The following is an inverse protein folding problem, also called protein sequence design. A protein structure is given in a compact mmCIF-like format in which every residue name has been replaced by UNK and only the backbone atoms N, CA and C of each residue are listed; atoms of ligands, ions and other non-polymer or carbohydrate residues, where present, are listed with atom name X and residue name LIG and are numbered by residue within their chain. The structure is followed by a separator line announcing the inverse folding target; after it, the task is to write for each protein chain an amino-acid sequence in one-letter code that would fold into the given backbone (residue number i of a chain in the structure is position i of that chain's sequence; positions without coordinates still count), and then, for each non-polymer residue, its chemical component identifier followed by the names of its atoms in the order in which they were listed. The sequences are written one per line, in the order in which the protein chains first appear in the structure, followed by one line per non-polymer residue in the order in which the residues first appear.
data_IF_413563774843
#
_entry.id   IF_413563774843
#
_cell.length_a   1.000
_cell.length_b   1.000
_cell.length_c   1.000
_cell.angle_alpha   90.00
_cell.angle_beta   90.00
_cell.angle_gamma   90.00
#
_symmetry.space_group_name_H-M   'P 1'
#
loop_
_entity.id
_entity.type
_entity.pdbx_description
1 polymer ?
#
# COMPACT_ATOMS: atom_id res chain seq x y z
N UNK A 1 -19.28 31.83 -14.26
CA UNK A 1 -18.21 31.74 -14.83
C UNK A 1 -17.59 32.27 -13.21
N UNK A 2 -16.81 31.78 -12.23
CA UNK A 2 -15.65 30.91 -12.13
C UNK A 2 -16.22 30.20 -10.73
N UNK A 3 -16.45 28.39 -10.76
CA UNK A 3 -16.11 28.19 -9.25
C UNK A 3 -15.54 26.63 -9.07
N UNK A 4 -14.32 26.38 -9.65
CA UNK A 4 -13.67 25.34 -10.18
C UNK A 4 -12.98 25.28 -8.94
N UNK A 5 -13.62 25.41 -7.90
CA UNK A 5 -13.20 25.09 -6.20
C UNK A 5 -12.64 23.75 -6.42
N UNK A 6 -10.90 23.46 -6.55
CA UNK A 6 -11.00 22.02 -5.87
C UNK A 6 -10.79 21.94 -4.57
N UNK A 7 -11.96 20.59 -4.36
CA UNK A 7 -12.15 20.06 -3.33
C UNK A 7 -11.83 19.44 -2.18
N UNK A 8 -10.55 18.55 -2.67
CA UNK A 8 -9.62 17.43 -2.30
C UNK A 8 -8.33 17.73 -2.35
N UNK A 9 -7.56 18.42 -1.36
CA UNK A 9 -6.07 18.10 -1.97
C UNK A 9 -5.53 16.56 -1.16
N UNK A 10 -4.50 15.92 -1.75
CA UNK A 10 -4.00 14.88 -1.60
C UNK A 10 -2.75 15.19 -1.35
N UNK A 11 -1.87 15.02 -0.06
CA UNK A 11 -0.30 15.24 0.17
C UNK A 11 0.27 13.77 0.45
N UNK A 12 1.05 13.96 -0.47
CA UNK A 12 2.24 12.77 -0.51
C UNK A 12 3.24 12.56 -0.66
N UNK A 13 4.47 11.36 -0.32
CA UNK A 13 5.56 11.43 -1.02
C UNK A 13 5.66 10.97 -2.18
N UNK A 14 7.27 10.79 -3.06
CA UNK A 14 6.92 9.96 -4.27
C UNK A 14 6.65 8.65 -4.75
N UNK A 15 7.04 8.27 -3.44
CA UNK A 15 7.28 6.72 -3.28
C UNK A 15 5.51 6.16 -3.12
N UNK A 16 4.78 7.05 -2.99
CA UNK A 16 3.05 6.62 -2.64
C UNK A 16 2.11 7.08 -3.48
N UNK A 17 2.90 7.79 -4.48
CA UNK A 17 1.99 8.39 -5.84
C UNK A 17 1.09 7.63 -6.02
N UNK A 18 1.64 5.64 -6.37
CA UNK A 18 0.97 5.09 -6.59
C UNK A 18 -0.92 4.98 -5.65
N UNK A 19 -0.77 5.02 -4.67
CA UNK A 19 -1.90 5.40 -3.45
C UNK A 19 -1.97 6.73 -3.20
N UNK A 20 -1.62 7.83 -4.02
CA UNK A 20 -2.53 8.90 -4.00
C UNK A 20 -3.70 8.53 -5.15
N UNK A 21 -2.74 8.08 -6.62
CA UNK A 21 -3.88 7.74 -7.53
C UNK A 21 -5.21 7.00 -6.73
N UNK A 22 -5.11 6.24 -6.74
CA UNK A 22 -5.82 5.22 -5.78
C UNK A 22 -7.05 5.90 -5.26
N UNK A 23 -7.01 6.56 -4.29
CA UNK A 23 -7.32 7.66 -3.63
C UNK A 23 -8.28 8.97 -4.17
N UNK A 24 -7.18 8.98 -5.15
CA UNK A 24 -8.13 10.33 -6.13
C UNK A 24 -9.00 9.70 -7.38
N UNK A 25 -8.73 7.94 -7.83
CA UNK A 25 -9.95 7.15 -8.24
C UNK A 25 -11.17 6.91 -7.67
N UNK A 26 -10.98 6.77 -6.00
CA UNK A 26 -11.90 6.38 -5.16
C UNK A 26 -13.01 7.42 -5.29
N UNK A 27 -12.41 8.63 -4.74
CA UNK A 27 -12.93 9.89 -4.68
C UNK A 27 -14.24 10.12 -6.13
N UNK A 28 -13.28 10.11 -6.99
CA UNK A 28 -13.81 10.54 -8.40
C UNK A 28 -15.07 9.45 -8.99
N UNK A 29 -14.66 7.99 -8.82
CA UNK A 29 -15.91 6.92 -8.97
C UNK A 29 -17.07 7.05 -7.85
N UNK A 30 -16.64 7.29 -6.31
CA UNK A 30 -17.39 7.34 -5.65
C UNK A 30 -19.07 8.56 -5.92
N UNK A 31 -17.89 9.95 -6.26
CA UNK A 31 -18.85 11.30 -6.43
C UNK A 31 -19.42 11.31 -7.98
N UNK A 32 -19.65 10.16 -8.74
CA UNK A 32 -19.36 10.35 -10.41
C UNK A 32 -18.81 12.17 -10.92
N UNK A 33 -17.48 12.27 -10.83
CA UNK A 33 -16.19 12.85 -10.82
C UNK A 33 -17.02 14.42 -10.48
N UNK A 34 -17.78 14.52 -9.78
CA UNK A 34 -18.57 15.91 -9.03
C UNK A 34 -17.30 16.51 -8.62
N UNK A 35 -16.12 15.76 -7.70
CA UNK A 35 -15.41 16.83 -6.85
C UNK A 35 -13.89 16.73 -8.04
N UNK A 36 -13.76 17.68 -7.62
CA UNK A 36 -12.12 17.96 -8.16
C UNK A 36 -11.04 17.83 -7.44
N UNK A 37 -10.25 16.82 -7.41
CA UNK A 37 -9.13 16.09 -6.63
C UNK A 37 -7.72 16.45 -7.16
N UNK A 38 -6.89 17.22 -6.42
CA UNK A 38 -5.72 17.75 -6.20
C UNK A 38 -5.01 16.63 -5.71
N UNK A 39 -3.58 16.06 -6.43
CA UNK A 39 -2.91 15.56 -6.00
C UNK A 39 -1.37 15.50 -5.98
N UNK A 40 -0.90 16.02 -5.16
CA UNK A 40 0.52 17.10 -4.47
C UNK A 40 1.74 15.70 -5.18
N UNK A 41 1.53 16.59 -6.60
CA UNK A 41 3.36 16.11 -7.51
C UNK A 41 4.61 16.52 -6.92
N UNK A 42 4.98 15.36 -6.34
CA UNK A 42 6.51 15.30 -5.54
C UNK A 42 7.44 16.82 -5.96
N UNK A 43 8.09 16.68 -4.64
CA UNK A 43 9.16 18.13 -4.87
C UNK A 43 10.63 17.75 -4.85
N UNK A 44 10.71 16.08 -4.77
CA UNK A 44 12.05 16.05 -5.08
C UNK A 44 13.30 16.83 -6.43
N UNK A 45 11.75 17.38 -7.40
CA UNK A 45 12.52 18.04 -8.53
C UNK A 45 11.74 19.42 -8.09
N UNK A 46 11.90 20.02 -7.20
CA UNK A 46 12.09 21.78 -7.29
C UNK A 46 13.30 22.61 -7.46
N UNK A 47 13.74 22.70 -8.56
CA UNK A 47 14.70 24.16 -9.35
C UNK A 47 14.64 25.01 -7.96
N UNK A 48 16.20 25.51 -7.37
CA UNK A 48 15.99 27.05 -7.41
C UNK A 48 15.72 28.47 -8.00
N UNK A 49 14.68 28.78 -7.26
CA UNK A 49 13.89 29.82 -8.14
C UNK A 49 12.16 29.76 -9.03
N UNK A 50 11.98 28.14 -8.72
CA UNK A 50 10.96 27.90 -9.50
C UNK A 50 8.99 28.46 -8.59
N UNK A 51 8.27 28.27 -9.49
CA UNK A 51 6.76 29.03 -9.34
C UNK A 51 5.61 28.06 -8.96
N UNK A 52 6.59 26.40 -8.50
CA UNK A 52 6.04 25.04 -8.08
C UNK A 52 5.18 25.17 -6.75
N UNK A 53 5.64 26.05 -5.77
CA UNK A 53 5.11 25.86 -4.57
C UNK A 53 3.61 26.78 -4.21
N UNK A 54 4.02 27.62 -5.42
CA UNK A 54 2.77 28.44 -5.23
C UNK A 54 1.40 28.11 -5.62
N UNK A 55 1.81 27.44 -6.70
CA UNK A 55 0.83 25.97 -6.96
C UNK A 55 -0.04 25.60 -6.12
N UNK A 56 0.85 25.13 -5.12
CA UNK A 56 0.62 23.97 -3.96
C UNK A 56 -0.08 24.70 -2.82
N UNK A 57 0.18 26.01 -2.66
CA UNK A 57 -0.15 26.91 -1.91
C UNK A 57 -1.73 27.17 -2.17
N UNK A 58 -1.74 27.39 -3.51
CA UNK A 58 -3.20 28.03 -4.12
C UNK A 58 -4.11 26.76 -4.42
N UNK A 59 -3.26 25.30 -4.86
CA UNK A 59 -4.71 24.36 -4.26
C UNK A 59 -4.87 24.28 -2.62
N UNK A 60 -3.79 24.31 -1.51
CA UNK A 60 -4.16 23.69 -0.35
C UNK A 60 -4.99 24.93 0.01
N UNK A 61 -5.03 25.77 -0.53
CA UNK A 61 -5.78 27.30 0.17
C UNK A 61 -7.16 27.18 -0.18
N UNK A 62 -7.53 26.69 -1.22
CA UNK A 62 -8.90 26.70 -1.92
C UNK A 62 -9.54 25.50 -1.58
N UNK A 63 -8.77 24.14 -1.27
CA UNK A 63 -9.39 22.49 -0.63
C UNK A 63 -10.58 23.33 0.16
N UNK A 64 -11.31 21.99 0.22
CA UNK A 64 -12.33 21.83 1.83
C UNK A 64 -12.07 20.93 2.93
N UNK A 65 -11.45 19.94 1.86
CA UNK A 65 -10.63 18.76 2.55
C UNK A 65 -9.55 18.35 2.11
N UNK A 66 -8.32 18.00 3.18
CA UNK A 66 -6.65 17.50 2.89
C UNK A 66 -6.67 16.17 3.25
N UNK A 67 -6.06 15.20 2.51
CA UNK A 67 -6.13 13.59 2.75
C UNK A 67 -4.80 13.88 2.96
N UNK A 68 -3.68 13.48 3.92
CA UNK A 68 -2.78 13.36 4.29
C UNK A 68 -1.87 11.78 3.92
N UNK A 69 -1.16 11.14 3.68
CA UNK A 69 -0.95 9.95 3.15
C UNK A 69 -0.07 9.45 4.16
N UNK A 70 -0.22 8.66 4.56
CA UNK A 70 0.67 8.55 6.14
C UNK A 70 1.29 7.04 5.96
N UNK A 71 2.51 7.20 5.87
CA UNK A 71 3.17 5.08 6.05
C UNK A 71 4.30 5.88 6.96
N UNK A 72 5.18 4.59 7.55
CA UNK A 72 6.32 4.87 8.60
C UNK A 72 7.11 5.70 7.86
N UNK A 73 7.04 6.00 6.40
CA UNK A 73 7.85 6.99 5.81
C UNK A 73 7.37 8.43 5.63
N UNK A 74 6.44 8.53 5.38
CA UNK A 74 5.97 9.66 4.88
C UNK A 74 5.84 10.61 5.92
N UNK A 75 5.23 9.86 7.17
CA UNK A 75 5.51 11.27 8.66
C UNK A 75 6.90 11.75 9.15
N UNK A 76 7.77 10.92 8.54
CA UNK A 76 9.19 11.68 8.81
C UNK A 76 9.56 12.37 7.72
N UNK A 77 9.11 12.81 6.93
CA UNK A 77 9.32 14.22 5.53
C UNK A 77 8.54 15.11 6.01
N UNK A 78 9.82 16.16 6.18
CA UNK A 78 9.80 17.26 6.49
C UNK A 78 8.61 18.10 5.42
N UNK A 79 8.34 17.75 4.29
CA UNK A 79 7.59 18.39 3.46
C UNK A 79 6.36 17.98 4.09
N UNK A 80 5.42 16.78 4.05
CA UNK A 80 4.14 16.52 4.71
C UNK A 80 4.20 16.65 6.04
N UNK A 81 5.10 17.07 6.20
CA UNK A 81 4.58 18.07 8.23
C UNK A 81 4.30 19.51 7.73
N UNK A 82 5.13 20.05 6.58
CA UNK A 82 4.46 21.39 6.10
C UNK A 82 3.08 21.52 5.75
N UNK A 83 2.91 20.62 4.76
CA UNK A 83 1.86 20.61 4.04
C UNK A 83 0.59 20.62 5.11
N UNK A 84 0.68 19.41 5.99
CA UNK A 84 -0.14 19.05 7.26
C UNK A 84 -0.46 20.37 8.40
N UNK A 85 0.85 20.89 8.87
CA UNK A 85 0.57 22.44 9.32
C UNK A 85 -0.11 23.37 8.83
N UNK A 86 -0.02 23.79 7.44
CA UNK A 86 -1.15 24.56 6.54
C UNK A 86 -2.23 24.29 6.62
N UNK A 87 -2.60 22.80 6.51
CA UNK A 87 -4.13 22.26 6.42
C UNK A 87 -4.35 22.42 8.16
N UNK A 88 -3.86 22.20 9.60
CA UNK A 88 -4.21 22.62 10.48
C UNK A 88 -4.78 24.06 10.61
N UNK A 89 -4.00 25.00 10.05
CA UNK A 89 -4.24 26.11 10.30
C UNK A 89 -5.48 26.79 10.00
N UNK A 90 -6.45 25.90 9.26
CA UNK A 90 -7.88 26.03 8.23
C UNK A 90 -8.57 25.43 8.98
N UNK A 91 -10.02 25.98 8.11
CA UNK A 91 -11.28 25.58 8.38
C UNK A 91 -11.67 24.04 7.75
N UNK A 92 -10.64 23.08 7.76
CA UNK A 92 -10.69 22.27 6.66
C UNK A 92 -10.88 21.24 7.44
N UNK A 93 -11.89 19.66 6.43
CA UNK A 93 -11.42 18.27 7.10
C UNK A 93 -9.67 17.90 6.78
N UNK A 94 -9.17 18.07 8.01
CA UNK A 94 -7.64 17.49 7.67
C UNK A 94 -7.75 15.43 8.04
N UNK A 95 -7.68 14.97 7.17
CA UNK A 95 -7.63 13.31 7.37
C UNK A 95 -6.67 12.44 7.20
N UNK A 96 -6.11 11.86 8.35
CA UNK A 96 -4.90 11.48 7.94
C UNK A 96 -5.30 9.77 7.31
N UNK A 97 -4.66 9.20 6.33
CA UNK A 97 -4.85 8.08 5.58
C UNK A 97 -4.12 7.48 5.78
N UNK A 98 -3.89 6.30 6.67
CA UNK A 98 -3.08 5.25 6.73
C UNK A 98 -2.76 4.51 5.87
N UNK A 99 -1.30 3.94 5.68
CA UNK A 99 -1.20 2.78 5.03
C UNK A 99 -0.31 2.10 5.43
N UNK A 100 0.55 1.17 4.79
CA UNK A 100 1.69 0.17 4.88
C UNK A 100 1.61 0.02 6.68
N UNK A 101 0.73 -0.04 7.13
CA UNK A 101 0.55 -0.78 8.78
C UNK A 101 1.01 0.48 10.12
N UNK A 102 1.19 2.04 9.29
CA UNK A 102 1.02 2.71 10.89
C UNK A 102 -0.45 2.91 10.56
N UNK A 103 -0.73 3.05 12.00
CA UNK A 103 -2.68 3.08 12.66
C UNK A 103 -2.62 4.54 12.56
N UNK A 104 -3.87 5.19 12.67
CA UNK A 104 -4.15 6.64 13.32
C UNK A 104 -3.60 6.54 14.84
N UNK A 105 -4.04 5.69 15.83
CA UNK A 105 -3.67 6.00 17.23
C UNK A 105 -1.63 5.64 17.25
N UNK A 106 -1.28 5.70 15.97
CA UNK A 106 0.26 5.17 16.31
C UNK A 106 0.78 6.71 15.52
N UNK A 107 0.11 7.30 14.99
CA UNK A 107 0.81 8.10 14.22
C UNK A 107 1.05 9.33 15.47
N UNK A 108 2.64 10.22 15.09
CA UNK A 108 2.96 11.45 15.73
C UNK A 108 2.25 12.30 16.22
N UNK A 109 2.29 13.17 16.87
CA UNK A 109 1.72 14.43 17.14
C UNK A 109 2.86 15.51 16.04
N UNK A 110 1.61 15.86 15.28
CA UNK A 110 0.35 16.43 15.84
C UNK A 110 -0.39 15.57 14.57
N UNK A 111 -0.16 14.59 13.83
CA UNK A 111 -1.04 13.85 12.93
C UNK A 111 -2.23 12.86 13.80
N UNK A 112 -1.74 12.17 15.03
CA UNK A 112 -2.82 11.75 16.18
C UNK A 112 -3.88 12.11 16.58
N UNK A 113 -4.05 13.68 16.34
CA UNK A 113 -4.74 14.69 17.21
C UNK A 113 -5.89 15.05 16.33
N UNK A 114 -5.94 14.36 14.90
CA UNK A 114 -6.83 13.84 14.15
C UNK A 114 -7.34 12.87 14.19
N UNK A 115 -8.88 12.41 13.58
CA UNK A 115 -9.27 11.00 13.12
C UNK A 115 -8.90 10.78 11.88
N UNK A 116 -8.25 9.68 12.04
CA UNK A 116 -7.64 9.18 10.70
C UNK A 116 -8.11 7.79 10.57
N UNK A 117 -7.94 7.03 9.26
CA UNK A 117 -8.57 6.09 8.98
C UNK A 117 -7.53 5.05 8.36
N UNK A 118 -7.87 3.70 8.04
CA UNK A 118 -6.91 2.95 7.32
C UNK A 118 -7.20 2.75 6.09
N UNK A 119 -6.34 2.95 5.04
CA UNK A 119 -6.80 2.70 3.70
C UNK A 119 -7.17 1.11 3.18
N UNK A 120 -6.23 0.53 3.42
CA UNK A 120 -6.80 -1.22 3.20
C UNK A 120 -7.94 -2.07 4.61
N UNK A 121 -8.66 -0.99 4.86
CA UNK A 121 -10.18 -1.37 5.93
C UNK A 121 -11.41 -0.75 4.89
N UNK A 122 -12.43 -1.80 4.79
CA UNK A 122 -13.18 -1.38 3.48
C UNK A 122 -13.99 -0.51 4.73
N UNK A 123 -14.37 -0.25 6.06
CA UNK A 123 -15.09 0.22 6.82
C UNK A 123 -15.08 1.71 7.00
N UNK A 124 -13.74 1.90 7.31
CA UNK A 124 -12.65 2.96 7.35
C UNK A 124 -12.68 3.90 5.67
N UNK A 125 -12.91 3.26 4.72
CA UNK A 125 -13.23 3.76 3.45
C UNK A 125 -14.10 4.10 3.09
N UNK A 126 -15.38 3.34 3.40
CA UNK A 126 -16.60 4.07 3.61
C UNK A 126 -17.11 5.24 4.56
N UNK A 127 -16.31 5.31 5.66
CA UNK A 127 -16.47 6.29 6.94
C UNK A 127 -15.73 7.64 6.08
N UNK A 128 -14.42 7.59 5.22
CA UNK A 128 -13.44 8.32 4.26
C UNK A 128 -14.82 9.34 3.59
N UNK A 129 -15.71 8.30 2.62
CA UNK A 129 -15.99 8.93 1.22
C UNK A 129 -17.58 9.54 2.17
N UNK A 130 -17.80 8.71 2.91
CA UNK A 130 -19.58 9.72 3.90
C UNK A 130 -19.12 11.08 4.09
N UNK A 131 -17.87 10.62 5.12
CA UNK A 131 -17.20 12.17 6.04
C UNK A 131 -17.31 13.39 4.27
N UNK A 132 -16.53 12.90 3.22
CA UNK A 132 -16.42 13.74 2.20
C UNK A 132 -17.39 14.21 1.49
N UNK A 133 -18.77 13.33 1.44
CA UNK A 133 -19.70 14.41 1.39
C UNK A 133 -20.24 14.83 1.76
N UNK A 134 -20.65 14.75 3.30
CA UNK A 134 -21.05 15.72 4.12
C UNK A 134 -20.08 17.10 4.11
N UNK A 135 -18.84 16.58 4.07
CA UNK A 135 -18.06 17.74 4.04
C UNK A 135 -18.19 18.77 2.86
N UNK A 136 -18.43 18.25 1.72
CA UNK A 136 -18.52 19.05 0.24
C UNK A 136 -20.34 19.38 -0.08
N UNK A 137 -21.44 18.67 0.93
CA UNK A 137 -22.49 19.42 0.72
C UNK A 137 -23.16 17.96 -0.63
N UNK A 138 -22.35 17.25 -0.97
CA UNK A 138 -22.79 16.33 -1.94
C UNK A 138 -23.41 15.45 -1.84
N UNK A 139 -24.55 14.74 -2.43
CA UNK A 139 -25.43 13.86 -2.26
C UNK A 139 -24.86 12.58 -3.02
N UNK A 140 -24.00 11.82 -2.40
CA UNK A 140 -23.17 10.63 -2.97
C UNK A 140 -24.63 9.40 -2.90
N UNK A 141 -24.33 8.28 -4.13
CA UNK A 141 -25.17 7.41 -4.10
C UNK A 141 -24.36 6.29 -2.87
N UNK A 142 -24.87 5.79 -2.05
CA UNK A 142 -24.46 4.72 -1.23
C UNK A 142 -23.69 3.82 -2.15
N UNK A 143 -22.04 3.46 -2.04
CA UNK A 143 -21.86 2.51 -3.04
C UNK A 143 -22.12 0.98 -2.32
N UNK A 144 -22.13 0.04 -2.79
CA UNK A 144 -21.95 -0.98 -2.73
C UNK A 144 -20.39 -1.94 -1.54
N UNK A 145 -20.46 -2.99 -1.21
CA UNK A 145 -19.22 -3.78 -0.40
C UNK A 145 -18.22 -3.50 -1.45
N UNK A 146 -18.79 -4.25 -3.09
CA UNK A 146 -17.58 -4.59 -3.56
C UNK A 146 -16.99 -3.61 -4.31
N UNK A 147 -17.63 -2.12 -4.65
CA UNK A 147 -16.83 -0.59 -4.47
C UNK A 147 -15.70 -0.73 -3.93
N UNK A 148 -16.27 -0.48 -2.63
CA UNK A 148 -14.78 -0.53 -1.66
C UNK A 148 -13.97 -1.52 -1.52
N UNK A 149 -14.23 -2.86 -2.19
CA UNK A 149 -13.48 -4.05 -1.62
C UNK A 149 -12.68 -3.68 -2.83
N UNK A 150 -12.73 -3.42 -4.18
CA UNK A 150 -12.01 -3.09 -5.31
C UNK A 150 -10.86 -2.02 -4.90
N UNK A 151 -10.79 -1.17 -4.09
CA UNK A 151 -9.85 0.00 -4.05
C UNK A 151 -9.17 -0.55 -2.46
N UNK A 152 -10.00 -1.12 -1.87
CA UNK A 152 -8.83 -1.86 -0.45
C UNK A 152 -7.95 -2.73 -1.01
N UNK A 153 -8.61 -3.87 -1.96
CA UNK A 153 -7.85 -4.68 -2.80
C UNK A 153 -6.19 -3.78 -3.40
N UNK A 154 -6.28 -2.82 -4.44
CA UNK A 154 -5.31 -2.18 -4.95
C UNK A 154 -4.68 -1.75 -3.83
N UNK A 155 -5.08 -0.59 -2.99
CA UNK A 155 -4.39 -0.52 -1.76
C UNK A 155 -3.46 -1.66 -0.64
N UNK A 156 -4.30 -2.96 -0.85
CA UNK A 156 -2.84 -4.15 -0.10
C UNK A 156 -1.95 -4.59 -1.24
N UNK A 157 -2.42 -4.54 -2.46
CA UNK A 157 -1.37 -4.78 -3.60
C UNK A 157 -0.32 -3.97 -3.79
N UNK A 158 -0.27 -2.68 -3.10
CA UNK A 158 0.61 -1.35 -3.38
C UNK A 158 1.46 -2.41 -2.06
N UNK A 159 0.91 -2.09 -0.94
CA UNK A 159 1.23 -2.26 0.51
C UNK A 159 2.51 -3.26 0.06
N UNK A 160 1.55 -4.65 -0.33
CA UNK A 160 2.21 -6.38 -0.81
C UNK A 160 3.73 -6.03 -1.60
N UNK A 161 3.43 -5.01 -2.63
CA UNK A 161 4.30 -4.72 -3.63
C UNK A 161 5.53 -3.77 -2.91
N UNK A 162 5.54 -3.24 -2.06
CA UNK A 162 6.51 -2.43 -1.25
C UNK A 162 6.75 -3.12 -0.41
N UNK A 163 5.84 -4.02 0.44
CA UNK A 163 6.65 -4.72 1.66
C UNK A 163 7.19 -6.10 1.07
N UNK A 164 7.45 -6.78 -0.30
CA UNK A 164 7.67 -7.96 -0.70
C UNK A 164 9.33 -7.81 0.11
N UNK A 165 9.30 -8.35 1.46
CA UNK A 165 10.34 -8.54 1.74
C UNK A 165 11.58 -9.29 1.00
N UNK A 166 12.91 -9.04 0.95
CA UNK A 166 13.83 -9.87 0.28
C UNK A 166 13.92 -11.40 1.54
N UNK A 167 13.64 -11.69 1.94
CA UNK A 167 13.49 -12.99 2.65
C UNK A 167 12.35 -13.86 2.35
N UNK A 168 10.77 -12.83 2.24
CA UNK A 168 9.73 -13.55 1.36
C UNK A 168 9.97 -13.55 0.12
N UNK A 169 10.81 -13.19 -1.01
CA UNK A 169 11.15 -13.25 -1.85
C UNK A 169 12.46 -14.27 -1.92
N UNK A 170 13.52 -14.17 -1.49
CA UNK A 170 14.20 -15.50 -1.39
C UNK A 170 13.53 -16.79 -0.85
N UNK A 171 12.26 -16.42 0.44
CA UNK A 171 11.76 -18.05 0.53
C UNK A 171 10.76 -18.59 -0.70
N UNK A 172 9.69 -17.60 -1.32
CA UNK A 172 9.34 -18.06 -2.86
C UNK A 172 9.95 -18.32 -3.55
N UNK A 173 11.42 -17.86 -3.77
CA UNK A 173 12.30 -18.13 -4.80
C UNK A 173 13.07 -19.98 -4.43
N UNK A 174 13.01 -20.22 -3.24
CA UNK A 174 13.39 -21.48 -2.68
C UNK A 174 12.36 -22.44 -2.85
N UNK A 175 11.17 -22.12 -3.08
CA UNK A 175 9.90 -22.64 -3.33
C UNK A 175 9.86 -22.97 -4.54
N UNK A 176 10.37 -22.31 -5.83
CA UNK A 176 9.89 -21.98 -6.82
C UNK A 176 11.20 -23.10 -7.70
N UNK A 177 12.72 -23.29 -6.72
CA UNK A 177 13.68 -23.56 -6.93
C UNK A 177 13.31 -25.29 -6.75
N UNK A 178 12.35 -25.45 -5.42
CA UNK A 178 12.54 -26.97 -5.13
C UNK A 178 11.26 -27.34 -6.31
N UNK A 179 10.52 -26.71 -6.63
CA UNK A 179 9.97 -27.03 -7.84
C UNK A 179 10.50 -27.54 -8.70
N UNK A 180 11.18 -26.61 -9.55
CA UNK A 180 12.38 -27.07 -10.32
C UNK A 180 13.44 -28.17 -10.30
N UNK A 181 13.13 -28.92 -9.44
CA UNK A 181 14.15 -30.18 -8.92
C UNK A 181 13.00 -31.54 -9.22
N UNK A 182 12.31 -31.02 -10.42
CA UNK A 182 11.88 -32.61 -11.10
C UNK A 182 10.85 -33.02 -10.18
N UNK A 183 9.97 -32.16 -9.31
CA UNK A 183 8.79 -32.73 -8.55
C UNK A 183 7.73 -31.37 -9.49
N UNK A 184 6.43 -32.43 -9.56
CA UNK A 184 5.63 -31.91 -10.43
C UNK A 184 4.64 -30.94 -9.71
N UNK A 185 4.82 -31.26 -8.19
CA UNK A 185 3.67 -31.03 -6.88
C UNK A 185 4.93 -30.86 -5.82
N UNK A 186 5.00 -30.09 -5.16
CA UNK A 186 4.94 -29.61 -3.98
C UNK A 186 3.89 -29.53 -2.54
N UNK A 187 4.02 -30.04 -1.49
CA UNK A 187 3.41 -29.75 -0.20
C UNK A 187 4.00 -29.09 0.60
N UNK A 188 3.52 -27.60 0.90
CA UNK A 188 4.24 -26.42 1.78
C UNK A 188 3.75 -25.69 2.43
N UNK A 189 4.21 -26.08 3.51
CA UNK A 189 3.32 -25.08 4.76
C UNK A 189 3.88 -23.66 5.31
N UNK A 190 3.21 -22.91 4.92
CA UNK A 190 3.28 -21.39 5.06
C UNK A 190 4.01 -21.07 6.48
N UNK A 191 3.13 -21.46 6.87
CA UNK A 191 4.12 -21.41 8.35
C UNK A 191 5.72 -21.61 8.34
N UNK A 192 6.46 -22.28 7.98
CA UNK A 192 7.26 -22.54 7.61
C UNK A 192 8.61 -21.62 7.35
N UNK A 193 7.87 -20.51 6.64
CA UNK A 193 8.36 -19.47 5.72
C UNK A 193 8.56 -18.41 6.63
N UNK A 194 7.87 -18.39 7.95
CA UNK A 194 7.94 -17.11 8.85
C UNK A 194 8.14 -17.37 10.40
N UNK A 195 8.59 -18.76 10.83
CA UNK A 195 8.91 -19.21 11.79
C UNK A 195 10.09 -19.08 12.15
N UNK A 196 11.00 -18.63 11.40
CA UNK A 196 12.45 -18.23 11.32
C UNK A 196 13.20 -16.61 11.43
N UNK A 197 11.58 -16.14 11.21
CA UNK A 197 12.12 -14.77 11.07
C UNK A 197 11.87 -13.93 12.60
N UNK A 198 12.50 -13.17 13.10
CA UNK A 198 12.81 -12.34 14.23
C UNK A 198 11.34 -11.74 14.72
N UNK A 199 11.26 -11.60 16.15
CA UNK A 199 10.45 -10.69 16.25
C UNK A 199 10.69 -8.86 15.61
N UNK A 200 11.85 -8.57 15.51
CA UNK A 200 11.79 -7.49 14.86
C UNK A 200 12.07 -7.41 13.31
N UNK A 201 12.17 -8.82 12.33
CA UNK A 201 12.07 -8.87 11.35
C UNK A 201 10.65 -9.17 10.70
N UNK A 202 9.83 -9.36 11.73
CA UNK A 202 8.48 -9.97 11.78
C UNK A 202 7.26 -8.47 12.09
N UNK A 203 8.22 -7.75 12.91
CA UNK A 203 7.39 -5.60 12.69
C UNK A 203 7.91 -5.37 12.00
N UNK A 204 9.18 -5.65 11.00
CA UNK A 204 9.56 -4.74 9.56
C UNK A 204 8.32 -5.29 8.35
N UNK A 205 7.67 -6.39 8.45
CA UNK A 205 6.97 -6.71 7.65
C UNK A 205 5.46 -6.49 7.81
N UNK A 206 5.29 -5.48 7.36
CA UNK A 206 4.43 -5.09 7.56
C UNK A 206 2.79 -6.43 7.23
N UNK A 207 2.63 -7.14 8.34
CA UNK A 207 1.12 -7.92 8.37
C UNK A 207 -0.07 -6.61 8.16
N UNK A 208 -0.75 -6.55 7.45
CA UNK A 208 -2.36 -6.05 7.65
C UNK A 208 -3.10 -6.36 9.12
N UNK A 209 -3.33 -5.84 10.33
CA UNK A 209 -3.51 -6.27 11.12
C UNK A 209 -4.93 -7.30 11.05
N UNK A 210 -5.37 -7.19 9.85
CA UNK A 210 -6.66 -8.23 9.29
C UNK A 210 -6.04 -9.29 8.51
N UNK A 211 -5.11 -9.35 8.22
CA UNK A 211 -4.35 -10.04 7.32
C UNK A 211 -3.22 -10.59 6.95
N UNK A 212 -2.86 -11.89 8.16
CA UNK A 212 -1.85 -12.30 8.52
C UNK A 212 -0.47 -12.43 7.43
N UNK A 213 0.94 -12.96 7.19
CA UNK A 213 1.82 -13.14 6.14
C UNK A 213 1.12 -14.14 5.04
N UNK A 214 0.67 -15.13 5.81
CA UNK A 214 -0.21 -16.33 5.18
C UNK A 214 -1.10 -15.80 4.20
N UNK A 215 -2.06 -14.27 4.38
CA UNK A 215 -2.67 -14.22 3.28
C UNK A 215 -2.54 -13.35 2.31
N UNK A 216 -1.27 -12.67 2.62
CA UNK A 216 -0.30 -11.68 1.54
C UNK A 216 0.44 -12.91 0.89
N UNK A 217 0.88 -14.18 1.14
CA UNK A 217 1.61 -14.65 0.27
C UNK A 217 0.20 -15.80 -0.13
N UNK A 218 -0.74 -15.92 0.10
CA UNK A 218 -2.09 -16.50 -0.97
C UNK A 218 -2.18 -15.31 -1.80
N UNK A 219 -2.67 -14.20 -1.82
CA UNK A 219 -2.55 -13.53 -2.74
C UNK A 219 -1.54 -13.09 -4.21
N UNK A 220 -0.12 -13.13 -3.90
CA UNK A 220 0.87 -13.40 -4.53
C UNK A 220 1.01 -14.70 -5.24
N UNK A 221 0.74 -15.76 -4.42
CA UNK A 221 0.19 -17.08 -5.18
C UNK A 221 -1.05 -17.14 -6.36
N UNK A 222 -2.38 -16.42 -5.84
CA UNK A 222 -3.62 -16.17 -6.79
C UNK A 222 -2.92 -15.66 -7.66
N UNK A 223 -1.95 -14.33 -7.81
CA UNK A 223 -1.29 -13.56 -9.00
C UNK A 223 -0.39 -14.65 -10.09
N UNK A 224 -0.01 -15.41 -9.21
CA UNK A 224 0.83 -16.60 -9.85
C UNK A 224 0.04 -17.07 -10.80
N UNK A 225 -0.76 -17.52 -10.45
CA UNK A 225 -2.05 -18.97 -10.55
C UNK A 225 -2.96 -17.98 -11.77
N UNK A 226 -2.94 -17.00 -11.51
CA UNK A 226 -4.19 -16.52 -12.60
C UNK A 226 -3.14 -16.17 -14.02
N UNK A 227 -1.77 -15.61 -13.64
CA UNK A 227 -0.76 -15.85 -14.82
C UNK A 227 -0.29 -16.81 -15.53
N UNK A 228 -1.26 -18.26 -14.80
CA UNK A 228 -0.72 -19.87 -15.54
C UNK A 228 0.74 -20.06 -15.08
N UNK A 229 1.23 -19.29 -13.81
CA UNK A 229 2.70 -19.82 -13.28
C UNK A 229 2.76 -21.05 -12.25
N UNK A 230 1.54 -20.67 -11.36
CA UNK A 230 1.40 -22.31 -10.48
C UNK A 230 -0.05 -22.76 -10.67
N UNK A 231 -0.52 -23.51 -9.98
CA UNK A 231 -1.45 -23.86 -9.50
C UNK A 231 -1.23 -24.68 -8.07
N UNK A 232 -2.26 -24.12 -7.22
CA UNK A 232 -2.36 -24.36 -5.76
C UNK A 232 -3.60 -24.93 -5.23
N UNK A 233 -3.58 -26.06 -4.12
CA UNK A 233 -4.79 -26.55 -3.61
C UNK A 233 -4.59 -26.44 -1.75
N UNK A 234 -5.46 -26.07 -1.27
CA UNK A 234 -5.44 -26.29 0.45
C UNK A 234 -5.31 -27.88 0.50
N UNK A 235 -5.13 -28.33 1.06
CA UNK A 235 -4.51 -29.50 1.46
C UNK A 235 -5.15 -29.43 3.18
N UNK A 236 -5.00 -28.59 4.27
CA UNK A 236 -5.28 -28.77 5.79
C UNK A 236 -4.89 -27.70 6.40
N UNK A 237 -5.97 -27.11 6.86
CA UNK A 237 -5.94 -25.59 7.87
C UNK A 237 -5.87 -26.09 9.62
N UNK A 238 -4.65 -25.74 10.29
CA UNK A 238 -4.72 -26.15 11.74
C UNK A 238 -5.19 -24.62 12.49
N UNK A 239 -4.69 -24.62 13.49
CA UNK A 239 -5.02 -23.59 14.71
C UNK A 239 -4.85 -22.15 14.15
N UNK A 240 -5.57 -21.21 14.41
CA UNK A 240 -5.21 -19.59 14.73
C UNK A 240 -4.03 -19.26 15.36
N UNK A 241 -2.69 -18.93 14.86
CA UNK A 241 -1.63 -18.36 15.48
C UNK A 241 -1.69 -16.54 15.12
N UNK A 242 -1.14 -15.71 16.01
CA UNK A 242 -1.09 -14.45 15.39
C UNK A 242 -0.62 -13.93 14.47
N UNK A 243 -0.30 -15.20 13.65
CA UNK A 243 0.30 -14.87 12.03
C UNK A 243 -0.45 -15.36 11.14
N UNK A 244 -1.58 -16.32 11.75
CA UNK A 244 -2.17 -16.82 11.10
C UNK A 244 -2.94 -17.68 11.11
N UNK A 245 -3.85 -18.89 10.14
CA UNK A 245 -3.96 -20.29 10.30
C UNK A 245 -3.16 -20.94 9.74
N UNK A 246 -2.15 -21.91 10.47
CA UNK A 246 -1.32 -23.07 10.07
C UNK A 246 -1.59 -23.89 8.66
N UNK A 247 -1.26 -23.45 7.42
CA UNK A 247 -1.84 -23.74 6.51
C UNK A 247 -1.20 -24.37 5.20
N UNK A 248 -1.53 -25.79 4.66
CA UNK A 248 -0.42 -26.24 4.40
C UNK A 248 -1.30 -26.21 2.93
N UNK A 249 -0.58 -26.20 1.64
CA UNK A 249 -1.00 -26.23 0.19
C UNK A 249 0.07 -27.26 -0.50
N UNK A 250 -0.35 -27.44 -1.53
CA UNK A 250 0.08 -28.49 -2.79
C UNK A 250 -0.12 -27.32 -3.99
N UNK A 251 1.45 -27.33 -3.99
CA UNK A 251 2.00 -26.34 -5.04
C UNK A 251 2.10 -27.12 -6.14
N UNK A 252 1.59 -26.81 -7.37
CA UNK A 252 1.67 -27.65 -8.80
C UNK A 252 2.29 -26.27 -9.78
N UNK A 253 3.16 -27.00 -10.81
CA UNK A 253 3.70 -26.30 -11.80
C UNK A 253 2.61 -25.87 -13.00
N UNK A 254 2.52 -24.26 -13.14
CA UNK A 254 1.57 -24.04 -14.09
C UNK A 254 2.43 -24.02 -15.59
N UNK A 255 1.57 -23.49 -16.72
CA UNK A 255 2.29 -23.90 -17.92
C UNK A 255 3.61 -22.80 -18.22
N UNK A 256 3.33 -21.48 -17.26
CA UNK A 256 4.44 -20.43 -17.60
C UNK A 256 5.01 -20.01 -16.52
N UNK A 257 5.61 -21.77 -15.63
CA UNK A 257 6.35 -21.55 -14.42
C UNK A 257 8.29 -21.54 -14.79
N UNK A 258 8.67 -22.09 -15.62
CA UNK A 258 9.92 -22.22 -16.08
C UNK A 258 9.99 -20.53 -16.79
N UNK A 259 9.23 -20.26 -17.70
CA UNK A 259 9.22 -18.70 -18.30
C UNK A 259 9.78 -17.39 -16.73
N UNK A 260 8.68 -17.88 -16.02
CA UNK A 260 8.22 -16.85 -14.72
C UNK A 260 9.89 -17.07 -13.73
N UNK A 261 10.13 -18.20 -13.80
CA UNK A 261 11.42 -18.39 -13.11
C UNK A 261 12.31 -17.86 -13.92
N UNK A 262 12.37 -17.53 -15.50
CA UNK A 262 13.80 -17.34 -15.92
C UNK A 262 13.93 -15.43 -15.69
N UNK A 263 12.74 -15.04 -15.52
CA UNK A 263 12.45 -13.69 -15.82
C UNK A 263 12.50 -13.02 -14.00
N UNK A 264 12.29 -13.93 -13.33
CA UNK A 264 12.98 -13.23 -11.62
C UNK A 264 14.25 -13.82 -11.06
N UNK A 265 14.98 -14.65 -11.91
CA UNK A 265 16.13 -14.64 -11.92
C UNK A 265 17.05 -13.61 -12.84
N UNK A 266 16.76 -13.26 -13.62
CA UNK A 266 17.22 -12.18 -14.71
C UNK A 266 17.05 -10.93 -13.76
N UNK A 267 15.96 -11.03 -13.16
CA UNK A 267 15.58 -9.34 -12.42
C UNK A 267 16.50 -9.13 -10.97
N UNK A 268 16.59 -11.21 -10.56
CA UNK A 268 17.35 -10.73 -9.09
C UNK A 268 18.59 -10.78 -9.27
N UNK A 269 18.99 -11.53 -10.24
CA UNK A 269 20.81 -11.24 -10.75
C UNK A 269 21.14 -9.56 -10.82
N UNK A 270 19.72 -8.72 -11.71
CA UNK A 270 19.97 -7.20 -11.52
C UNK A 270 19.88 -6.95 -10.77
N UNK A 271 19.05 -7.32 -9.33
CA UNK A 271 19.29 -6.53 -8.51
C UNK A 271 19.96 -6.42 -7.35
N UNK A 272 20.69 -8.01 -7.43
CA UNK A 272 21.48 -8.14 -6.46
C UNK A 272 22.69 -7.20 -6.58
N UNK A 273 22.90 -6.48 -7.86
CA UNK A 273 24.12 -5.47 -8.20
C UNK A 273 23.59 -4.29 -7.43
N UNK A 274 22.88 -4.04 -7.47
CA UNK A 274 21.87 -2.88 -6.73
C UNK A 274 21.92 -2.83 -5.47
N UNK A 275 21.19 -3.81 -4.69
CA UNK A 275 21.66 -3.74 -3.41
C UNK A 275 22.50 -3.81 -2.64
N UNK A 276 23.98 -4.46 -3.02
CA UNK A 276 25.17 -4.21 -2.91
C UNK A 276 25.97 -2.67 -2.82
N UNK A 277 25.47 -1.66 -3.70
CA UNK A 277 25.67 -1.02 -4.08
C UNK A 277 24.73 0.57 -2.76
N UNK A 278 23.52 0.03 -2.12
CA UNK A 278 23.01 0.93 -0.84
C UNK A 278 23.65 0.21 0.20
N UNK A 279 24.11 -0.72 0.64
CA UNK A 279 24.95 -1.04 1.27
C UNK A 279 26.37 -0.85 1.42
N UNK A 280 26.95 0.09 1.10
CA UNK A 280 28.31 0.44 1.07
C UNK A 280 28.15 2.10 1.78
N UNK A 281 28.20 1.78 3.46
CA UNK A 281 28.92 2.56 4.26
C UNK A 281 30.37 2.51 4.18
N UNK A 282 31.20 3.01 3.51
CA UNK A 282 32.58 3.02 3.66
C UNK A 282 32.99 3.18 5.84
N UNK A 283 34.70 2.19 5.59
CA UNK A 283 34.46 2.33 6.93
C UNK A 283 35.60 3.90 6.50
N UNK A 284 35.26 4.37 8.11
CA UNK A 284 36.45 6.02 8.34
C UNK A 284 35.18 6.83 8.22
#
# INVERSE_FOLDING_TARGET
MNNTEYNVFISHITEEKEIAFIIKDLINEAFENKINVFVSSDKTSIPLGSKNIDVIIENLSKCSAEIIVCSPDSIKRPWINFEFGAGWLRPISLIPFCHSGIKPDKLPIPFNLRKGICGNDIDDLKILIDHIGDCLKIDFKNKDIDFFQKYTQKIISFESNKFFNTKIIENFQRLIQILEGNKDSVEYDFNSLIKDLTEEEISNIYIPERKGIHIMLLQVMVNFRDLGVIKFECIETGQPSSLGEATSYNIIKGKYFFYALKVFNDYTNANNQTLDSQFNLSPV
#
